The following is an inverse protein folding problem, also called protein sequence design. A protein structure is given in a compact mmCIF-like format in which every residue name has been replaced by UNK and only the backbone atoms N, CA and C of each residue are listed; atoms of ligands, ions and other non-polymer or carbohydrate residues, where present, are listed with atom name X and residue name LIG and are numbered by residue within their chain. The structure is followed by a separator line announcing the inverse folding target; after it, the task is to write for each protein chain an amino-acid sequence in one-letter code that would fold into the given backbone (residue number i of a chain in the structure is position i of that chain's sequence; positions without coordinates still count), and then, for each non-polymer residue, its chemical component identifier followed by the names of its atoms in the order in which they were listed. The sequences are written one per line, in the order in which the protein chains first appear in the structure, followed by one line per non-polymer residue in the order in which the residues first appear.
data_IF_578801535744
#
_entry.id   IF_578801535744
#
_cell.length_a   1.000
_cell.length_b   1.000
_cell.length_c   1.000
_cell.angle_alpha   90.00
_cell.angle_beta   90.00
_cell.angle_gamma   90.00
#
_symmetry.space_group_name_H-M   'P 1'
#
loop_
_entity.id
_entity.type
_entity.pdbx_description
1 polymer ?
#
# COMPACT_ATOMS: atom_id res chain seq x y z
N UNK A 1 1.70 -20.00 9.72
CA UNK A 1 0.87 -18.54 8.59
C UNK A 1 2.31 -17.96 8.57
N UNK A 2 2.80 -17.72 7.27
CA UNK A 2 4.07 -16.22 7.05
C UNK A 2 3.19 -15.76 6.17
N UNK A 3 3.34 -14.20 6.50
CA UNK A 3 3.38 -13.34 5.27
C UNK A 3 4.42 -14.20 4.09
N UNK A 4 3.71 -13.52 2.87
CA UNK A 4 4.28 -14.14 1.64
C UNK A 4 4.78 -12.77 0.41
N UNK A 5 3.67 -12.23 0.62
CA UNK A 5 3.90 -10.75 -0.28
C UNK A 5 2.86 -9.71 0.39
N UNK A 6 3.10 -8.23 -0.46
CA UNK A 6 2.38 -7.17 0.04
C UNK A 6 1.10 -7.10 -1.25
N UNK A 7 0.19 -6.90 -0.78
CA UNK A 7 -0.38 -6.07 -2.34
C UNK A 7 -0.80 -4.52 -2.12
N UNK A 8 -0.06 -3.93 -2.85
CA UNK A 8 -0.69 -2.67 -2.98
C UNK A 8 -2.18 -2.86 -3.65
N UNK A 9 -3.18 -1.29 -3.31
CA UNK A 9 -4.51 -1.48 -4.36
C UNK A 9 -4.05 0.40 -4.12
N UNK A 10 -4.90 0.57 -5.72
CA UNK A 10 -5.13 1.83 -5.67
C UNK A 10 -6.15 1.96 -6.02
N UNK A 11 -7.04 3.23 -5.67
CA UNK A 11 -8.72 3.48 -5.61
C UNK A 11 -8.82 3.44 -7.22
N UNK A 12 -8.59 3.35 -8.31
CA UNK A 12 -8.99 2.64 -9.43
C UNK A 12 -8.70 1.12 -9.48
N UNK A 13 -8.83 0.54 -8.35
CA UNK A 13 -9.24 -0.90 -8.06
C UNK A 13 -7.85 -1.68 -8.78
N UNK A 14 -6.81 -0.98 -9.27
CA UNK A 14 -5.64 -1.44 -9.73
C UNK A 14 -4.48 -2.12 -8.53
N UNK A 15 -3.91 -2.99 -8.60
CA UNK A 15 -3.55 -3.91 -7.61
C UNK A 15 -1.78 -4.37 -7.96
N UNK A 16 -1.21 -4.94 -7.15
CA UNK A 16 -0.08 -5.26 -7.69
C UNK A 16 0.35 -6.06 -6.55
N UNK A 17 1.05 -7.33 -6.69
CA UNK A 17 1.84 -8.31 -6.12
C UNK A 17 3.21 -7.47 -5.40
N UNK A 18 3.49 -6.98 -4.57
CA UNK A 18 4.67 -6.43 -4.19
C UNK A 18 5.35 -7.81 -3.48
N UNK A 19 6.30 -9.23 -3.69
CA UNK A 19 7.18 -10.18 -3.03
C UNK A 19 7.78 -9.39 -1.94
N UNK A 20 7.98 -10.18 -0.95
CA UNK A 20 8.63 -9.38 0.24
C UNK A 20 10.37 -9.27 0.06
N UNK A 21 11.04 -9.64 -0.84
CA UNK A 21 12.15 -9.73 -1.50
C UNK A 21 12.12 -7.94 -2.07
N UNK A 22 11.27 -7.50 -2.11
CA UNK A 22 11.05 -6.52 -2.33
C UNK A 22 11.01 -5.16 -1.37
N UNK A 23 9.89 -5.84 -0.09
CA UNK A 23 10.40 -5.12 0.85
C UNK A 23 11.15 -4.96 1.79
N UNK A 24 11.80 -3.83 2.16
CA UNK A 24 13.15 -3.76 3.17
C UNK A 24 12.39 -4.21 4.82
N UNK A 25 11.09 -3.24 4.63
CA UNK A 25 10.61 -3.26 6.08
C UNK A 25 9.08 -2.14 5.58
N UNK A 26 8.02 -2.87 6.49
CA UNK A 26 6.91 -1.92 6.77
C UNK A 26 5.70 -1.73 8.01
N UNK A 27 5.67 -1.21 8.40
CA UNK A 27 5.01 -1.13 9.54
C UNK A 27 3.33 -0.44 9.55
N UNK A 28 2.39 -1.04 10.18
CA UNK A 28 1.22 -0.51 9.87
C UNK A 28 0.70 -0.22 11.46
N UNK A 29 0.20 1.03 12.28
CA UNK A 29 0.08 1.46 13.57
C UNK A 29 -1.68 1.80 13.71
N UNK A 30 -2.16 2.07 14.85
CA UNK A 30 -3.29 2.50 15.16
C UNK A 30 -4.17 1.51 14.07
N UNK A 31 -4.40 0.01 14.09
CA UNK A 31 -5.42 -0.44 13.20
C UNK A 31 -6.68 -0.38 14.04
N UNK A 32 -7.69 0.22 13.62
CA UNK A 32 -9.08 -0.10 14.21
C UNK A 32 -9.49 -0.87 12.90
N UNK A 33 -10.84 -1.75 13.70
CA UNK A 33 -11.84 -2.35 13.51
C UNK A 33 -13.12 -1.71 13.80
N UNK A 34 -13.79 -1.96 12.45
CA UNK A 34 -15.26 -1.55 12.29
C UNK A 34 -15.74 -3.14 12.10
N UNK A 35 -16.89 -3.07 12.81
CA UNK A 35 -17.63 -4.37 12.53
C UNK A 35 -19.15 -3.69 12.83
N UNK A 36 -20.08 -3.59 11.07
CA UNK A 36 -21.24 -3.52 11.26
C UNK A 36 -22.19 -4.35 10.26
N UNK A 37 -23.48 -4.04 11.07
CA UNK A 37 -24.06 -5.17 10.59
C UNK A 37 -25.16 -4.33 10.43
N UNK A 38 -25.75 -4.61 9.24
CA UNK A 38 -27.18 -4.14 8.76
C UNK A 38 -28.97 -5.03 8.94
N UNK A 39 -29.94 -4.54 9.03
CA UNK A 39 -30.71 -5.19 8.85
C UNK A 39 -31.38 -6.15 8.03
N UNK A 40 -30.80 -5.95 6.51
CA UNK A 40 -30.11 -6.81 5.50
C UNK A 40 -29.35 -8.26 5.47
N UNK A 41 -29.15 -8.78 6.83
CA UNK A 41 -28.02 -9.34 7.61
C UNK A 41 -26.93 -9.40 6.86
N UNK A 42 -26.00 -8.08 6.55
CA UNK A 42 -25.19 -7.92 5.63
C UNK A 42 -24.23 -7.86 7.15
N UNK A 43 -23.42 -8.77 7.17
CA UNK A 43 -22.06 -8.25 8.13
C UNK A 43 -20.44 -7.68 6.91
N UNK A 44 -20.80 -6.67 7.92
CA UNK A 44 -19.19 -6.09 6.80
C UNK A 44 -18.03 -5.99 8.37
N UNK A 45 -17.30 -5.93 8.07
CA UNK A 45 -15.97 -5.57 9.18
C UNK A 45 -15.21 -5.24 8.08
N UNK A 46 -14.24 -4.14 8.47
CA UNK A 46 -13.56 -3.19 8.05
C UNK A 46 -12.38 -3.07 9.07
N UNK A 47 -11.32 -2.72 8.30
CA UNK A 47 -9.67 -2.29 9.14
C UNK A 47 -8.99 -1.20 8.28
N UNK A 48 -9.30 0.02 9.25
CA UNK A 48 -8.46 1.11 9.07
C UNK A 48 -7.22 1.33 9.88
N UNK A 49 -5.87 1.37 9.54
CA UNK A 49 -5.04 2.35 10.15
C UNK A 49 -4.97 3.36 10.86
N UNK A 50 -4.02 4.52 11.56
CA UNK A 50 -3.70 5.61 11.13
C UNK A 50 -2.52 6.05 10.49
N UNK A 51 -1.61 4.76 10.95
CA UNK A 51 -0.46 5.02 9.99
C UNK A 51 0.21 4.06 9.26
N UNK A 52 0.58 4.23 8.11
CA UNK A 52 1.33 2.92 7.03
C UNK A 52 2.45 4.10 7.23
N UNK A 53 3.37 2.64 6.82
CA UNK A 53 5.11 3.37 6.51
C UNK A 53 5.81 2.06 5.23
N UNK A 54 5.91 2.28 4.57
CA UNK A 54 7.00 1.16 3.91
C UNK A 54 8.42 1.36 2.99
N UNK A 55 8.53 0.52 3.24
CA UNK A 55 10.31 0.64 2.45
C UNK A 55 10.60 -0.23 1.76
N UNK A 56 10.95 0.08 0.10
CA UNK A 56 10.91 -0.77 -0.92
C UNK A 56 12.43 -0.50 -1.66
N UNK A 57 13.20 -1.92 -1.96
CA UNK A 57 14.39 -1.69 -2.98
C UNK A 57 13.60 -0.81 -4.37
N UNK A 58 14.02 -0.12 -4.74
CA UNK A 58 13.62 0.84 -6.56
C UNK A 58 13.54 -0.02 -7.28
N UNK A 59 14.84 -0.49 -7.36
CA UNK A 59 15.75 -1.40 -8.17
C UNK A 59 14.62 -3.06 -8.85
N UNK A 60 13.81 -3.21 -7.84
CA UNK A 60 13.27 -4.63 -7.36
C UNK A 60 11.76 -4.10 -7.50
N UNK A 61 11.63 -3.12 -7.57
CA UNK A 61 9.64 -2.84 -7.86
C UNK A 61 9.41 -2.22 -9.22
N UNK A 62 10.67 -1.74 -10.22
CA UNK A 62 10.91 -1.47 -11.14
C UNK A 62 10.52 -3.10 -12.18
N UNK A 63 10.75 -4.35 -11.60
CA UNK A 63 10.73 -5.50 -12.42
C UNK A 63 9.25 -5.97 -12.09
N UNK A 64 8.21 -5.62 -11.34
CA UNK A 64 6.99 -5.73 -10.88
C UNK A 64 6.48 -5.30 -12.52
N UNK A 65 5.93 -5.96 -13.58
CA UNK A 65 4.82 -5.48 -14.91
C UNK A 65 4.33 -4.86 -13.85
N UNK A 66 3.56 -3.71 -14.79
CA UNK A 66 2.12 -3.08 -14.61
C UNK A 66 1.28 -3.08 -15.45
N UNK A 67 0.01 -2.51 -15.17
CA UNK A 67 -0.75 -3.01 -16.72
C UNK A 67 -0.19 -1.61 -17.76
N UNK A 68 -0.32 -0.01 -17.15
CA UNK A 68 0.41 0.92 -17.43
C UNK A 68 1.62 0.69 -18.41
N UNK A 69 2.16 1.81 -19.17
CA UNK A 69 3.29 2.04 -19.63
C UNK A 69 4.32 2.56 -18.23
N UNK A 70 4.14 2.78 -17.39
CA UNK A 70 4.70 3.13 -15.61
C UNK A 70 5.15 2.05 -14.95
N UNK A 71 6.50 2.35 -14.43
CA UNK A 71 7.13 0.85 -13.33
C UNK A 71 6.40 1.40 -11.91
N UNK A 72 6.26 0.62 -11.34
CA UNK A 72 5.46 0.58 -9.94
C UNK A 72 5.99 1.68 -8.72
N UNK A 73 7.44 1.88 -9.07
CA UNK A 73 7.95 2.91 -8.30
C UNK A 73 7.41 4.70 -8.85
N UNK A 74 7.10 4.72 -10.45
CA UNK A 74 6.56 5.92 -10.30
C UNK A 74 5.39 5.81 -10.22
N UNK A 75 4.75 4.48 -10.38
CA UNK A 75 3.20 4.49 -9.72
C UNK A 75 3.13 4.75 -8.33
N UNK A 76 3.94 4.43 -7.44
CA UNK A 76 3.67 4.88 -6.26
C UNK A 76 4.25 5.64 -5.83
N UNK A 77 4.84 6.74 -6.58
CA UNK A 77 4.90 8.10 -6.23
C UNK A 77 4.27 9.33 -6.09
N UNK A 78 3.77 10.03 -4.83
CA UNK A 78 2.68 10.33 -4.13
C UNK A 78 2.83 11.94 -5.61
N UNK A 79 3.64 12.00 -5.91
CA UNK A 79 4.31 13.48 -6.91
C UNK A 79 3.35 13.11 -8.45
N UNK A 80 3.42 11.82 -8.93
CA UNK A 80 2.68 11.59 -9.83
C UNK A 80 1.29 10.65 -10.05
N UNK A 81 1.30 9.89 -8.27
CA UNK A 81 0.10 9.13 -8.33
C UNK A 81 -0.20 9.30 -6.73
N UNK A 82 -0.90 10.17 -6.02
CA UNK A 82 -1.12 9.60 -4.58
C UNK A 82 -2.75 9.45 -4.26
N UNK A 83 -2.95 7.82 -4.85
CA UNK A 83 -4.26 6.86 -4.61
C UNK A 83 -3.96 5.78 -4.47
N UNK A 84 -2.84 5.25 -3.85
CA UNK A 84 -2.76 4.27 -2.57
C UNK A 84 -3.99 4.15 -1.36
N UNK A 85 -4.80 3.54 -1.47
CA UNK A 85 -5.39 3.08 -0.73
C UNK A 85 -5.78 2.09 0.23
N UNK A 86 -5.26 0.77 -0.21
CA UNK A 86 -5.40 -0.21 1.06
C UNK A 86 -4.03 -1.01 0.64
N UNK A 87 -3.86 -1.59 2.00
CA UNK A 87 -2.39 -2.42 1.34
C UNK A 87 -3.47 -4.09 1.76
N UNK A 88 -3.15 -5.45 1.45
CA UNK A 88 -3.58 -6.60 1.43
C UNK A 88 -2.28 -7.49 2.13
N UNK A 89 -2.54 -8.14 3.08
CA UNK A 89 -1.58 -8.67 3.47
C UNK A 89 -1.70 -10.50 3.26
N UNK A 90 -0.99 -10.76 2.29
CA UNK A 90 -1.17 -12.29 1.60
C UNK A 90 -0.37 -12.95 2.06
N UNK A 91 -0.76 -14.40 3.13
CA UNK A 91 -0.05 -15.23 3.25
C UNK A 91 0.18 -16.63 2.41
N UNK A 92 0.95 -17.24 2.86
CA UNK A 92 1.38 -18.31 1.49
C UNK A 92 0.33 -19.41 1.92
N UNK A 93 -0.57 -19.35 2.13
CA UNK A 93 -1.86 -20.06 2.41
C UNK A 93 -2.73 -19.38 1.34
N UNK A 94 -2.79 -18.22 1.19
CA UNK A 94 -3.45 -17.58 0.25
C UNK A 94 -4.51 -16.30 1.49
N UNK A 95 -4.14 -16.73 2.09
CA UNK A 95 -4.95 -15.71 3.30
C UNK A 95 -5.17 -14.39 3.06
N UNK A 96 -5.97 -13.31 2.98
CA UNK A 96 -5.57 -12.24 2.75
C UNK A 96 -5.89 -10.92 4.18
N UNK A 97 -5.21 -10.49 4.55
CA UNK A 97 -6.10 -9.23 5.86
C UNK A 97 -5.29 -7.97 4.89
N UNK A 98 -7.04 -7.38 4.31
CA UNK A 98 -7.04 -6.41 3.99
C UNK A 98 -6.76 -5.19 4.63
N UNK A 99 -6.42 -3.99 4.63
CA UNK A 99 -6.37 -3.08 5.31
C UNK A 99 -6.34 -1.55 5.12
N UNK A 100 -7.13 -0.96 5.33
CA UNK A 100 -7.41 0.22 4.34
C UNK A 100 -6.38 1.59 5.28
N UNK A 101 -5.99 2.42 4.05
CA UNK A 101 -4.66 3.42 4.90
C UNK A 101 -5.68 4.68 5.11
N UNK A 102 -5.02 5.63 5.62
CA UNK A 102 -5.88 6.85 5.90
C UNK A 102 -5.64 7.67 4.77
N UNK A 103 -6.76 8.74 4.08
CA UNK A 103 -8.06 8.98 3.63
C UNK A 103 -8.12 10.75 3.89
N UNK A 104 -7.26 11.38 2.74
CA UNK A 104 -7.60 12.90 3.20
C UNK A 104 -7.85 12.88 1.62
N UNK A 105 -8.78 13.89 0.90
CA UNK A 105 -9.46 14.36 0.10
C UNK A 105 -9.89 15.93 0.13
N UNK A 106 -8.31 16.93 0.05
CA UNK A 106 -8.71 18.07 -0.28
C UNK A 106 -8.34 18.60 -1.20
N UNK A 107 -7.54 18.01 -2.44
CA UNK A 107 -7.27 18.73 -3.77
C UNK A 107 -7.50 18.33 -5.10
N UNK A 108 -7.94 16.88 -5.22
CA UNK A 108 -8.52 16.01 -6.25
C UNK A 108 -9.22 15.32 -6.12
N UNK A 109 -10.10 14.88 -6.84
CA UNK A 109 -11.18 13.87 -6.67
C UNK A 109 -9.62 12.58 -7.02
N UNK A 110 -9.43 11.45 -6.13
CA UNK A 110 -9.41 10.50 -6.67
C UNK A 110 -7.55 9.78 -5.79
N UNK A 111 -7.17 11.47 -4.57
CA UNK A 111 -6.00 12.11 -4.23
C UNK A 111 -6.16 11.90 -2.67
N UNK A 112 -5.06 11.01 -2.68
CA UNK A 112 -5.18 11.03 -1.16
C UNK A 112 -3.98 12.00 -0.37
N UNK A 113 -3.94 12.98 0.04
CA UNK A 113 -3.18 14.17 0.50
C UNK A 113 -2.37 14.02 1.62
N UNK A 114 -2.77 12.66 2.41
CA UNK A 114 -2.08 11.68 3.44
C UNK A 114 -0.76 11.15 2.93
N UNK A 115 -0.50 10.71 1.85
CA UNK A 115 0.57 9.60 1.06
C UNK A 115 2.00 10.73 0.66
N UNK A 116 3.09 10.40 1.32
CA UNK A 116 4.31 10.78 0.98
C UNK A 116 4.70 9.78 0.64
N UNK A 117 6.23 10.58 -0.53
CA UNK A 117 7.07 9.89 -0.78
C UNK A 117 8.34 10.19 -0.99
N UNK A 118 9.11 9.29 -1.27
CA UNK A 118 10.61 9.88 -1.13
C UNK A 118 11.61 8.75 -1.68
N UNK A 119 12.78 8.89 -2.22
CA UNK A 119 13.53 8.30 -2.28
C UNK A 119 15.15 8.75 -1.90
N UNK A 120 15.75 7.41 -1.05
CA UNK A 120 17.55 7.84 -0.65
C UNK A 120 18.08 6.64 -1.29
N UNK A 121 19.65 6.96 -0.41
CA UNK A 121 20.24 5.77 -0.86
C UNK A 121 20.80 4.93 -0.08
N UNK A 122 20.71 3.57 0.11
CA UNK A 122 21.29 2.90 1.40
C UNK A 122 22.52 3.13 1.70
N UNK A 123 23.57 2.09 2.94
CA UNK A 123 24.91 2.48 2.92
C UNK A 123 25.71 1.32 1.82
N UNK A 124 25.08 0.72 1.41
CA UNK A 124 25.75 0.55 0.06
C UNK A 124 24.85 1.06 -1.10
N UNK A 125 24.62 2.14 -1.25
CA UNK A 125 24.33 2.84 -2.32
C UNK A 125 23.30 2.77 -3.83
N UNK A 126 22.27 1.72 -2.84
CA UNK A 126 20.82 1.34 -3.22
C UNK A 126 19.81 2.23 -2.81
N UNK A 127 19.36 2.06 -4.45
CA UNK A 127 17.93 3.35 -3.76
C UNK A 127 17.00 2.42 -3.15
N UNK A 128 16.23 3.37 -2.11
CA UNK A 128 15.08 3.04 -1.52
C UNK A 128 14.11 4.08 -1.43
N UNK A 129 12.72 3.26 -1.82
CA UNK A 129 11.51 4.30 -2.47
C UNK A 129 11.15 4.54 -0.72
N UNK A 130 10.75 5.32 -0.03
CA UNK A 130 9.64 5.34 1.28
C UNK A 130 8.61 5.57 0.72
N UNK A 131 7.27 5.42 2.04
CA UNK A 131 5.91 5.51 1.36
C UNK A 131 5.91 6.01 2.82
N UNK A 132 4.92 6.93 3.45
CA UNK A 132 4.44 7.08 4.70
C UNK A 132 2.54 7.68 4.19
N UNK A 133 1.50 6.78 4.73
CA UNK A 133 0.53 7.43 4.69
C UNK A 133 -0.34 7.56 6.35
N UNK A 134 -0.83 9.21 6.32
CA UNK A 134 -0.91 9.43 7.96
C UNK A 134 -0.14 9.84 8.81
#
# INVERSE_FOLDING_TARGET
MKLKKLRVVFENIDSYDVPLAVVKEFHVSGVEKTIDYSSYGNLTVEQVCRKFTATFFVDELQKINTVEDVTLDERLDSHNYADLCMIDLVTDNGEKTTIRLPWEEMTYPDHNDAMKTWIEEDFEGRQLMYISVG
#
